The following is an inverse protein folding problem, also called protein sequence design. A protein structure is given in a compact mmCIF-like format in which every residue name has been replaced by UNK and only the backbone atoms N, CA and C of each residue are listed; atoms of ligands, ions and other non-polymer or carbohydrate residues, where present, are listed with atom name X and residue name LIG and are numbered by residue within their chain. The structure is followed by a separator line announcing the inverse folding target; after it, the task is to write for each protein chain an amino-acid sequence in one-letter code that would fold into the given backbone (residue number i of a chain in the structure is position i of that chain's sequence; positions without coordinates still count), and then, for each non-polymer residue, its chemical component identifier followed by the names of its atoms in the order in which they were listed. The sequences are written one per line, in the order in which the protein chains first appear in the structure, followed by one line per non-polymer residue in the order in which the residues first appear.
data_IF_338959214495
#
_entry.id   IF_338959214495
#
_cell.length_a   1.000
_cell.length_b   1.000
_cell.length_c   1.000
_cell.angle_alpha   90.00
_cell.angle_beta   90.00
_cell.angle_gamma   90.00
#
_symmetry.space_group_name_H-M   'P 1'
#
loop_
_entity.id
_entity.type
_entity.pdbx_description
1 polymer ?
#
# COMPACT_ATOMS: atom_id res chain seq x y z
N UNK A 1 25.30 2.87 -1.69
CA UNK A 1 24.46 1.52 -2.65
C UNK A 1 22.89 2.43 -2.48
N UNK A 2 22.93 3.31 -3.25
CA UNK A 2 21.40 3.95 -3.22
C UNK A 2 20.38 2.99 -3.38
N UNK A 3 19.92 2.41 -2.31
CA UNK A 3 18.24 1.96 -2.04
C UNK A 3 17.16 2.48 -3.28
N UNK A 4 16.65 1.77 -3.94
CA UNK A 4 15.53 2.41 -5.20
C UNK A 4 14.69 2.78 -4.25
N UNK A 5 13.87 3.85 -4.43
CA UNK A 5 12.96 4.74 -3.69
C UNK A 5 11.71 4.35 -4.32
N UNK A 6 10.98 3.16 -3.04
CA UNK A 6 9.72 3.49 -3.22
C UNK A 6 9.19 4.16 -3.60
N UNK A 7 7.83 4.17 -4.90
CA UNK A 7 7.44 5.16 -5.70
C UNK A 7 6.03 5.12 -5.10
N UNK A 8 5.50 4.59 -4.60
CA UNK A 8 4.11 3.72 -4.41
C UNK A 8 3.65 3.05 -3.06
N UNK A 9 2.70 3.27 -1.91
CA UNK A 9 2.58 3.42 -0.62
C UNK A 9 1.24 2.81 -0.63
N UNK A 10 0.47 1.65 -0.52
CA UNK A 10 -0.58 0.93 -0.37
C UNK A 10 -0.38 0.57 1.37
N UNK A 11 -1.53 1.82 1.89
CA UNK A 11 -2.09 1.57 3.10
C UNK A 11 -3.02 1.25 3.32
N UNK A 12 -3.19 -0.10 4.13
CA UNK A 12 -4.44 -0.80 4.14
C UNK A 12 -4.34 -1.58 5.53
N UNK A 13 -5.16 -2.94 5.54
CA UNK A 13 -5.07 -4.08 6.82
C UNK A 13 -5.38 -4.89 6.22
N UNK A 14 -5.06 -6.18 6.89
CA UNK A 14 -5.60 -7.39 6.61
C UNK A 14 -7.27 -7.74 6.62
N UNK A 15 -7.67 -8.57 5.75
CA UNK A 15 -8.94 -9.21 5.76
C UNK A 15 -10.18 -7.50 5.14
N UNK A 16 -9.62 -6.63 4.61
CA UNK A 16 -10.40 -5.52 3.79
C UNK A 16 -10.35 -6.06 2.05
N UNK A 17 -11.79 -6.23 1.77
CA UNK A 17 -11.63 -6.73 0.48
C UNK A 17 -10.86 -5.78 -0.51
N UNK A 18 -11.22 -4.57 -0.33
CA UNK A 18 -10.83 -3.30 -1.53
C UNK A 18 -9.35 -3.21 -0.99
N UNK A 19 -8.42 -3.57 -0.10
CA UNK A 19 -7.51 -3.99 0.19
C UNK A 19 -6.44 -4.73 -1.34
N UNK A 20 -7.44 -5.60 -0.91
CA UNK A 20 -6.65 -7.33 -1.62
C UNK A 20 -6.65 -6.68 -3.35
N UNK A 21 -7.46 -6.42 -3.89
CA UNK A 21 -8.30 -5.65 -5.18
C UNK A 21 -7.22 -5.03 -5.57
N UNK A 22 -6.67 -3.70 -4.49
CA UNK A 22 -5.90 -2.26 -4.53
C UNK A 22 -4.50 -3.33 -5.08
N UNK A 23 -4.24 -3.97 -4.14
CA UNK A 23 -2.82 -5.04 -4.46
C UNK A 23 -2.43 -5.87 -5.34
N UNK A 24 -3.74 -6.35 -5.88
CA UNK A 24 -3.51 -6.98 -7.16
C UNK A 24 -2.78 -6.14 -8.25
N UNK A 25 -3.67 -5.13 -8.57
CA UNK A 25 -3.57 -4.11 -9.44
C UNK A 25 -2.36 -3.60 -9.28
N UNK A 26 -2.08 -3.04 -8.26
CA UNK A 26 -0.46 -2.08 -7.67
C UNK A 26 0.31 -3.12 -8.36
N UNK A 27 0.52 -4.52 -7.64
CA UNK A 27 1.25 -5.48 -8.04
C UNK A 27 1.76 -5.80 -9.77
N UNK A 28 0.46 -5.42 -10.19
CA UNK A 28 0.33 -6.01 -11.79
C UNK A 28 1.28 -4.47 -12.20
N UNK A 29 1.04 -3.46 -12.00
CA UNK A 29 1.50 -1.82 -12.34
C UNK A 29 2.60 -2.00 -12.33
N UNK A 30 2.76 -2.43 -11.14
CA UNK A 30 4.82 -1.74 -10.72
C UNK A 30 5.66 -2.71 -10.99
N UNK A 31 4.85 -3.96 -11.27
CA UNK A 31 6.13 -4.92 -12.16
C UNK A 31 6.41 -4.63 -13.57
N UNK A 32 4.94 -4.28 -14.59
CA UNK A 32 4.97 -3.74 -15.87
C UNK A 32 5.82 -2.61 -15.83
N UNK A 33 5.80 -1.46 -15.19
CA UNK A 33 6.52 -0.22 -15.10
C UNK A 33 8.12 -0.42 -14.68
N UNK A 34 8.46 -1.59 -14.30
CA UNK A 34 9.64 -1.65 -13.16
C UNK A 34 10.04 -0.63 -11.90
N UNK A 35 8.27 -0.41 -11.26
CA UNK A 35 8.85 0.54 -10.15
C UNK A 35 8.73 -0.12 -8.78
N UNK A 36 8.81 0.34 -7.91
CA UNK A 36 8.88 -0.20 -6.53
C UNK A 36 7.90 0.04 -5.92
N UNK A 37 7.26 -0.91 -5.24
CA UNK A 37 5.88 -0.05 -4.21
C UNK A 37 6.06 -1.23 -2.48
N UNK A 38 5.51 -0.06 -2.06
CA UNK A 38 5.10 -1.29 -0.17
C UNK A 38 3.96 -1.15 0.00
N UNK A 39 3.67 -2.02 1.44
CA UNK A 39 2.76 -2.01 2.54
C UNK A 39 2.55 -1.22 3.21
N UNK A 40 1.47 -1.04 4.00
CA UNK A 40 1.54 -0.49 5.63
C UNK A 40 -0.18 -0.70 5.66
N UNK A 41 0.28 -1.26 6.97
CA UNK A 41 -0.87 -1.33 7.48
C UNK A 41 -0.79 -0.09 8.73
N UNK A 42 -2.70 0.02 8.90
CA UNK A 42 -2.88 1.09 10.04
C UNK A 42 -3.04 0.29 11.04
N UNK A 43 -2.60 -1.43 10.88
CA UNK A 43 -2.77 -2.18 12.78
C UNK A 43 -1.21 -1.90 12.87
N UNK A 44 -0.84 -1.07 12.15
CA UNK A 44 1.13 -1.75 12.75
C UNK A 44 1.59 -0.15 13.24
N UNK A 45 0.80 0.58 12.97
CA UNK A 45 0.89 2.08 12.74
C UNK A 45 -0.27 3.13 13.44
N UNK A 46 -0.31 3.89 14.48
CA UNK A 46 -0.79 4.43 15.33
C UNK A 46 -1.55 5.50 14.24
N UNK A 47 -0.13 6.46 13.74
CA UNK A 47 -0.36 7.24 13.07
C UNK A 47 -1.37 7.10 11.33
N UNK A 48 -0.92 6.17 10.86
CA UNK A 48 -1.70 5.27 9.60
C UNK A 48 -3.09 5.25 10.27
N UNK A 49 -3.87 4.83 11.34
CA UNK A 49 -4.73 4.52 11.64
C UNK A 49 -5.91 5.40 12.07
N UNK A 50 -4.91 6.47 12.71
CA UNK A 50 -5.73 7.78 13.02
C UNK A 50 -6.39 8.75 11.60
N UNK A 51 -5.35 8.55 10.38
CA UNK A 51 -5.34 9.35 9.58
C UNK A 51 -6.07 8.88 8.32
N UNK A 52 -5.92 7.05 8.47
CA UNK A 52 -7.01 6.86 7.54
C UNK A 52 -7.92 5.41 7.53
N UNK A 53 -8.04 5.60 9.14
CA UNK A 53 -9.31 4.35 9.32
C UNK A 53 -9.99 4.08 8.18
N UNK A 54 -10.86 5.18 8.11
CA UNK A 54 -12.39 5.19 7.04
C UNK A 54 -12.06 5.49 5.80
N UNK A 55 -10.30 5.49 5.38
CA UNK A 55 -10.15 5.78 3.58
C UNK A 55 -9.30 4.32 3.39
N UNK A 56 -9.34 3.81 4.20
CA UNK A 56 -8.51 2.55 3.03
C UNK A 56 -9.32 1.75 2.22
N UNK A 57 -8.81 1.14 1.37
CA UNK A 57 -7.53 1.26 0.93
C UNK A 57 -6.76 2.74 0.39
N UNK A 58 -5.42 3.60 0.66
CA UNK A 58 -4.86 4.78 -0.15
C UNK A 58 -3.56 4.38 -0.62
N UNK A 59 -3.39 4.81 -1.55
CA UNK A 59 -1.94 4.94 -2.40
C UNK A 59 -0.96 6.03 -2.84
#
# INVERSE_FOLDING_TARGET
MNTPAVRVTLIGRPGCHLCDDARTVISSVCSDLGVLWDERSINDDPELYDRYWEQIPVT
#
